data_IF_469273541006
#
_entry.id   IF_469273541006
#
_cell.length_a   1.000
_cell.length_b   1.000
_cell.length_c   1.000
_cell.angle_alpha   90.00
_cell.angle_beta   90.00
_cell.angle_gamma   90.00
#
_symmetry.space_group_name_H-M   'P 1'
#
loop_
_entity.id
_entity.type
_entity.pdbx_description
1 polymer ?
#
# COMPACT_ATOMS: atom_id res chain seq x y z
N UNK A 1 10.22 9.76 -11.79
CA UNK A 1 9.84 8.12 -11.76
C UNK A 1 10.40 7.41 -10.45
N UNK A 2 9.83 6.56 -9.69
CA UNK A 2 10.26 5.71 -8.68
C UNK A 2 10.27 4.45 -8.74
N UNK A 3 10.44 3.80 -8.26
CA UNK A 3 10.54 2.06 -8.35
C UNK A 3 11.04 1.69 -6.54
N UNK A 4 9.66 0.75 -6.42
CA UNK A 4 9.87 -0.43 -5.36
C UNK A 4 9.59 -1.50 -5.62
N UNK A 5 10.11 -2.20 -4.49
CA UNK A 5 10.06 -4.04 -4.14
C UNK A 5 9.03 -3.80 -3.45
N UNK A 6 7.86 -4.77 -3.21
CA UNK A 6 7.06 -4.96 -2.28
C UNK A 6 6.73 -6.23 -2.04
N UNK A 7 7.50 -6.68 -1.27
CA UNK A 7 7.72 -8.40 -0.87
C UNK A 7 6.47 -9.06 0.35
N UNK A 8 5.26 -9.76 -0.59
CA UNK A 8 3.93 -9.84 0.30
C UNK A 8 4.93 -10.96 1.15
N UNK A 9 4.81 -10.95 2.46
CA UNK A 9 5.16 -12.02 3.16
C UNK A 9 4.59 -12.45 4.31
N UNK A 10 4.47 -13.73 4.87
CA UNK A 10 4.04 -14.08 6.10
C UNK A 10 4.87 -13.57 7.16
N UNK A 11 4.77 -12.86 8.89
CA UNK A 11 5.73 -12.59 9.23
C UNK A 11 5.02 -12.47 10.71
N UNK A 12 5.68 -12.92 12.22
CA UNK A 12 5.03 -12.95 12.87
C UNK A 12 5.22 -11.44 14.00
N UNK A 13 3.74 -10.69 14.41
CA UNK A 13 3.50 -10.12 15.37
C UNK A 13 3.18 -10.37 16.71
N UNK A 14 3.44 -9.95 17.85
CA UNK A 14 2.93 -9.99 18.86
C UNK A 14 1.74 -8.42 19.21
N UNK A 15 0.75 -8.70 19.38
CA UNK A 15 0.10 -7.86 19.78
C UNK A 15 -0.98 -8.48 21.12
N UNK A 16 -1.34 -7.71 22.32
CA UNK A 16 -2.14 -8.16 22.81
C UNK A 16 -2.00 -9.24 23.81
N UNK A 17 -0.44 -9.55 23.71
CA UNK A 17 -0.04 -10.58 24.50
C UNK A 17 0.05 -12.26 23.53
N UNK A 18 -0.72 -11.93 22.54
CA UNK A 18 -0.86 -12.80 21.33
C UNK A 18 0.25 -12.99 20.29
N UNK A 19 0.86 -13.83 19.76
CA UNK A 19 1.49 -13.86 18.54
C UNK A 19 1.14 -14.37 17.52
N UNK A 20 0.86 -13.84 16.40
CA UNK A 20 0.48 -14.24 15.38
C UNK A 20 1.22 -14.07 13.85
N UNK A 21 1.06 -15.01 13.26
CA UNK A 21 1.36 -15.04 11.23
C UNK A 21 0.45 -13.98 10.94
N UNK A 22 1.03 -12.90 9.91
CA UNK A 22 0.19 -12.10 9.64
C UNK A 22 0.98 -11.71 7.76
N UNK A 23 -0.14 -11.85 7.16
CA UNK A 23 0.76 -11.58 5.96
C UNK A 23 0.80 -9.68 5.87
N UNK A 24 2.65 -9.10 5.44
CA UNK A 24 2.98 -8.01 5.82
C UNK A 24 3.49 -8.13 4.33
N UNK A 25 3.79 -6.44 4.00
CA UNK A 25 4.92 -6.11 3.32
C UNK A 25 5.91 -5.57 3.93
N UNK A 26 7.26 -6.31 3.07
CA UNK A 26 8.62 -6.00 3.33
C UNK A 26 8.88 -6.52 4.89
N UNK A 27 8.07 -7.13 5.69
CA UNK A 27 7.94 -7.35 7.08
C UNK A 27 7.54 -6.43 8.00
N UNK A 28 6.66 -5.73 7.78
CA UNK A 28 6.58 -4.42 8.47
C UNK A 28 4.86 -4.53 8.49
N UNK A 29 4.18 -4.02 9.56
CA UNK A 29 3.03 -4.00 9.94
C UNK A 29 2.77 -2.02 10.41
N UNK A 30 2.39 -1.44 10.29
CA UNK A 30 2.04 -0.99 8.93
C UNK A 30 3.10 -1.09 7.61
N UNK A 31 2.90 -1.75 6.23
CA UNK A 31 3.70 -1.30 5.45
C UNK A 31 4.26 0.19 5.08
N UNK A 32 5.25 -0.83 4.05
CA UNK A 32 5.92 0.89 3.75
C UNK A 32 5.45 2.11 3.33
N UNK A 33 5.64 3.50 3.58
CA UNK A 33 5.48 4.29 3.02
C UNK A 33 5.64 4.63 1.89
N UNK A 34 5.34 5.17 0.95
CA UNK A 34 5.30 5.65 -0.41
C UNK A 34 5.48 7.58 -0.28
N UNK A 35 6.65 7.49 -0.84
CA UNK A 35 6.63 9.37 -0.76
C UNK A 35 7.15 9.58 -2.08
N UNK A 36 6.31 10.30 -2.91
CA UNK A 36 6.04 10.87 -4.50
C UNK A 36 5.83 12.71 -4.42
N UNK A 37 6.26 13.12 -5.23
CA UNK A 37 5.46 14.15 -5.39
C UNK A 37 4.20 14.09 -6.73
N UNK A 38 3.63 15.66 -6.40
CA UNK A 38 2.19 15.53 -7.61
C UNK A 38 3.08 15.20 -8.59
N UNK A 39 2.54 14.49 -9.36
CA UNK A 39 2.43 14.45 -11.33
C UNK A 39 4.07 12.96 -11.44
N UNK A 40 3.87 12.12 -10.46
CA UNK A 40 5.24 11.20 -10.39
C UNK A 40 4.77 10.17 -11.10
N UNK A 41 5.17 9.29 -11.77
CA UNK A 41 5.48 7.99 -11.95
C UNK A 41 5.70 6.92 -10.65
N UNK A 42 5.29 6.03 -10.72
CA UNK A 42 5.85 5.08 -9.70
C UNK A 42 5.33 3.26 -10.34
N UNK A 43 6.62 2.88 -10.39
CA UNK A 43 6.38 1.26 -10.31
C UNK A 43 6.59 0.47 -9.11
N UNK A 44 5.67 -0.13 -8.70
CA UNK A 44 5.93 -1.12 -7.50
C UNK A 44 5.57 -2.40 -7.64
N UNK A 45 6.87 -3.19 -7.92
CA UNK A 45 6.54 -4.75 -8.38
C UNK A 45 6.10 -5.80 -7.11
N UNK A 46 4.93 -6.54 -7.36
CA UNK A 46 4.25 -6.87 -5.97
C UNK A 46 5.15 -8.33 -6.15
N UNK A 47 5.42 -8.74 -5.10
CA UNK A 47 5.57 -10.33 -5.00
C UNK A 47 5.17 -10.52 -4.05
N UNK A 48 4.45 -11.73 -4.47
CA UNK A 48 3.22 -12.74 -3.34
C UNK A 48 4.28 -13.82 -2.89
N UNK A 49 5.10 -13.45 -1.89
CA UNK A 49 5.19 -14.96 -1.08
C UNK A 49 4.46 -15.49 -0.18
N UNK A 50 3.27 -14.65 -0.03
CA UNK A 50 2.19 -15.32 0.75
C UNK A 50 1.81 -16.84 0.44
N UNK A 51 0.80 -17.13 1.06
CA UNK A 51 -0.55 -18.40 0.55
C UNK A 51 -1.24 -17.90 -0.06
N UNK A 52 -1.80 -16.97 -0.32
CA UNK A 52 -3.03 -16.91 -1.26
C UNK A 52 -2.98 -15.74 -2.12
N UNK A 53 -4.15 -15.79 -3.39
CA UNK A 53 -3.95 -14.72 -4.00
C UNK A 53 -4.22 -13.50 -3.55
N UNK A 54 -3.25 -12.45 -4.03
CA UNK A 54 -3.31 -10.79 -3.58
C UNK A 54 -3.35 -10.38 -4.50
N UNK A 55 -4.15 -8.68 -4.18
CA UNK A 55 -4.01 -7.66 -4.92
C UNK A 55 -3.91 -6.24 -4.41
N UNK A 56 -3.16 -5.37 -4.96
CA UNK A 56 -2.82 -4.07 -4.18
C UNK A 56 -3.53 -2.77 -5.22
N UNK A 57 -4.27 -2.19 -3.78
CA UNK A 57 -4.65 -1.18 -4.28
C UNK A 57 -4.42 0.34 -3.83
N UNK A 58 -4.24 1.43 -4.98
CA UNK A 58 -3.81 2.79 -4.67
C UNK A 58 -4.93 3.55 -4.36
N UNK A 59 -5.02 3.85 -3.20
CA UNK A 59 -6.39 4.28 -2.50
C UNK A 59 -6.55 6.17 -2.77
N UNK A 60 -7.19 6.70 -3.61
CA UNK A 60 -7.33 7.67 -3.83
C UNK A 60 -6.55 8.26 -5.41
N UNK A 61 -5.69 7.59 -5.48
CA UNK A 61 -5.09 7.83 -6.99
C UNK A 61 -5.95 7.80 -8.20
N UNK A 62 -6.42 8.42 -9.13
CA UNK A 62 -7.00 8.20 -9.83
C UNK A 62 -7.04 7.42 -11.22
N UNK A 63 -5.66 6.60 -11.36
CA UNK A 63 -5.18 6.31 -12.62
C UNK A 63 -5.44 6.48 -13.78
N UNK A 64 -5.67 7.77 -14.15
CA UNK A 64 -6.44 8.43 -15.09
C UNK A 64 -5.98 7.34 -16.57
N UNK A 65 -7.11 6.55 -17.54
CA UNK A 65 -6.94 5.83 -18.40
C UNK A 65 -5.92 4.23 -17.89
N UNK A 66 -5.32 4.34 -16.70
CA UNK A 66 -4.63 3.15 -16.21
C UNK A 66 -5.73 1.98 -15.59
N UNK A 67 -6.86 1.37 -16.08
CA UNK A 67 -6.93 0.45 -14.88
C UNK A 67 -6.72 -0.98 -14.07
N UNK A 68 -5.81 -1.32 -15.36
CA UNK A 68 -4.91 -2.18 -15.37
C UNK A 68 -4.07 -2.40 -13.89
N UNK A 69 -3.24 -1.37 -12.89
CA UNK A 69 -3.04 -0.79 -11.99
C UNK A 69 -3.72 -0.53 -10.62
N UNK A 70 -5.06 -0.82 -11.15
CA UNK A 70 -6.12 -0.47 -10.04
C UNK A 70 -5.88 -1.26 -9.06
N UNK A 71 -6.34 -2.80 -9.07
CA UNK A 71 -5.99 -3.52 -8.17
C UNK A 71 -6.92 -3.99 -7.52
N UNK A 72 -8.60 -3.49 -7.45
CA UNK A 72 -9.47 -4.78 -7.17
C UNK A 72 -9.81 -5.98 -8.00
N UNK A 73 -9.61 -6.67 -6.92
CA UNK A 73 -9.74 -8.77 -7.57
C UNK A 73 -11.28 -8.70 -8.60
N UNK A 74 -10.87 -9.05 -9.57
CA UNK A 74 -11.86 -9.79 -10.65
C UNK A 74 -12.99 -8.49 -10.85
N UNK A 75 -12.26 -6.92 -10.71
CA UNK A 75 -12.99 -5.80 -11.10
C UNK A 75 -11.97 -5.21 -12.48
N UNK A 76 -10.49 -5.50 -12.45
CA UNK A 76 -9.33 -4.80 -12.67
C UNK A 76 -8.29 -5.31 -12.86
N UNK A 77 -8.33 -6.75 -12.37
CA UNK A 77 -7.11 -7.64 -11.99
C UNK A 77 -7.90 -9.11 -11.49
N UNK A 78 -6.79 -10.54 -12.39
CA UNK A 78 -6.71 -11.57 -11.31
C UNK A 78 -5.87 -11.00 -10.03
N UNK A 79 -5.93 -11.93 -9.45
CA UNK A 79 -4.84 -11.74 -7.48
C UNK A 79 -3.47 -12.88 -8.63
N UNK A 80 -2.62 -11.79 -7.84
CA UNK A 80 -1.52 -12.47 -7.70
C UNK A 80 -1.35 -13.34 -7.47
N UNK A 81 -0.93 -14.89 -7.60
CA UNK A 81 -0.88 -15.77 -7.13
C UNK A 81 0.52 -16.01 -6.42
N UNK A 82 0.34 -16.90 -5.49
CA UNK A 82 1.71 -17.42 -4.72
C UNK A 82 2.59 -17.78 -5.70
N UNK A 83 3.87 -17.15 -4.93
CA UNK A 83 5.09 -17.23 -5.76
C UNK A 83 5.32 -16.38 -7.25
N UNK A 84 4.29 -15.62 -7.30
CA UNK A 84 4.70 -14.59 -8.78
C UNK A 84 4.21 -13.38 -8.37
N UNK A 85 4.74 -12.42 -9.17
CA UNK A 85 4.82 -11.34 -8.95
C UNK A 85 4.07 -10.41 -10.85
N UNK A 86 3.49 -8.99 -9.99
CA UNK A 86 2.75 -8.50 -11.16
C UNK A 86 3.15 -6.61 -10.79
N UNK A 87 4.08 -5.99 -11.76
CA UNK A 87 4.65 -4.38 -11.58
C UNK A 87 2.97 -3.88 -12.04
N UNK A 88 2.90 -3.12 -10.74
CA UNK A 88 1.85 -2.04 -11.37
C UNK A 88 2.32 -0.90 -11.31
N UNK A 89 1.49 0.25 -12.42
CA UNK A 89 2.43 1.94 -13.00
C UNK A 89 1.42 2.42 -11.91
N UNK A 90 1.80 3.96 -10.94
CA UNK A 90 1.14 4.19 -10.30
C UNK A 90 1.06 5.87 -11.28
N UNK A 91 -0.16 5.81 -11.19
CA UNK A 91 0.25 7.67 -11.64
C UNK A 91 -0.50 8.42 -11.27
N UNK A 92 0.69 9.39 -10.41
CA UNK A 92 -0.20 10.45 -9.77
C UNK A 92 0.01 11.65 -10.54
N UNK A 93 -1.52 11.87 -10.67
CA UNK A 93 -2.02 12.71 -11.59
C UNK A 93 -2.03 14.79 -10.76
N UNK A 94 -3.29 14.54 -10.50
CA UNK A 94 -4.02 15.83 -9.65
C UNK A 94 -3.63 15.58 -8.24
N UNK A 95 -3.28 14.40 -7.41
CA UNK A 95 -3.53 14.42 -5.89
C UNK A 95 -1.97 15.22 -5.58
N UNK A 96 -2.61 15.63 -4.27
CA UNK A 96 -1.41 16.45 -3.28
C UNK A 96 -2.02 16.19 -2.29
N UNK A 97 -0.74 15.80 -1.05
CA UNK A 97 -1.69 15.12 0.00
C UNK A 97 -1.57 13.98 0.53
N UNK A 98 -2.08 13.40 2.12
CA UNK A 98 -2.17 12.10 2.20
C UNK A 98 -3.09 11.43 1.80
N UNK A 99 -2.71 10.13 1.10
CA UNK A 99 -3.59 8.98 0.37
C UNK A 99 -2.38 8.16 1.19
N UNK A 100 -3.38 6.42 0.85
CA UNK A 100 -2.71 5.30 1.05
C UNK A 100 -2.90 4.08 0.41
N UNK A 101 -1.99 2.98 0.54
CA UNK A 101 -2.52 1.68 -0.19
C UNK A 101 -3.11 0.85 0.16
N UNK A 102 -3.93 -0.26 0.02
CA UNK A 102 -4.08 -1.00 0.35
C UNK A 102 -4.32 -2.50 -0.12
N UNK A 103 -4.09 -3.79 0.60
CA UNK A 103 -4.43 -5.20 -0.15
C UNK A 103 -6.37 -4.90 -0.58
N UNK A 104 -6.87 -5.67 -2.41
CA UNK A 104 -7.88 -5.14 -2.53
C UNK A 104 -8.48 -6.30 -2.90
N UNK A 105 -8.32 -7.62 -1.82
CA UNK A 105 -8.53 -9.30 -2.16
C UNK A 105 -9.35 -9.39 -0.71
N UNK A 106 -10.61 -9.85 -0.35
CA UNK A 106 -10.83 -10.40 1.14
C UNK A 106 -10.60 -9.78 2.12
N UNK A 107 -10.60 -9.80 3.11
CA UNK A 107 -10.22 -9.50 4.55
C UNK A 107 -8.27 -9.03 4.45
N UNK A 108 -7.80 -9.46 3.36
CA UNK A 108 -6.32 -9.35 3.46
C UNK A 108 -5.73 -7.59 3.46
N UNK A 109 -6.37 -6.92 3.66
CA UNK A 109 -6.42 -4.73 3.70
C UNK A 109 -6.11 -5.04 5.50
N UNK A 110 -6.59 -5.87 6.03
CA UNK A 110 -6.11 -6.09 7.65
C UNK A 110 -4.53 -5.47 7.81
N UNK A 111 -4.18 -6.54 7.41
CA UNK A 111 -2.63 -6.32 7.67
C UNK A 111 -1.70 -5.77 6.40
N UNK A 112 -2.79 -5.72 5.53
CA UNK A 112 -1.85 -5.20 3.86
C UNK A 112 -1.98 -3.64 3.86
N UNK A 113 -1.32 -2.94 4.30
CA UNK A 113 -1.92 -1.84 4.10
C UNK A 113 -0.47 -0.52 4.62
N UNK A 114 -0.60 0.92 3.72
CA UNK A 114 -0.20 1.35 4.36
C UNK A 114 0.31 3.12 3.70
N UNK A 115 0.92 4.54 4.41
CA UNK A 115 0.14 5.44 3.66
C UNK A 115 1.12 5.61 2.25
N UNK A 116 0.58 6.74 1.67
CA UNK A 116 1.74 7.54 0.72
C UNK A 116 0.99 8.92 0.77
N UNK A 117 2.62 9.69 0.67
CA UNK A 117 2.45 10.90 0.97
C UNK A 117 3.08 11.63 -0.64
N UNK A 118 2.13 12.43 -0.93
CA UNK A 118 2.68 13.22 -1.84
C UNK A 118 2.40 14.97 -2.03
N UNK A 119 4.04 15.04 -1.79
CA UNK A 119 4.62 16.70 -1.76
C UNK A 119 3.83 17.62 -2.79
N UNK A 120 3.84 18.54 -2.96
CA UNK A 120 3.97 19.45 -3.98
C UNK A 120 4.50 19.51 -4.78
N UNK A 121 4.63 19.48 -6.32
CA UNK A 121 5.54 19.54 -7.44
C UNK A 121 6.96 20.23 -6.90
N UNK A 122 7.80 19.56 -7.13
CA UNK A 122 9.47 20.29 -7.01
C UNK A 122 9.35 21.73 -7.27
N UNK A 123 9.91 22.57 -6.43
CA UNK A 123 10.13 24.23 -6.43
C UNK A 123 7.99 24.86 -6.33
N UNK A 124 7.57 24.06 -5.99
CA UNK A 124 6.18 24.71 -5.38
C UNK A 124 6.35 23.74 -3.55
N UNK A 125 5.55 25.37 -3.12
CA UNK A 125 5.40 24.97 -1.49
C UNK A 125 3.81 24.83 -1.19
N UNK A 126 3.91 24.17 0.02
CA UNK A 126 2.66 23.86 0.33
C UNK A 126 1.52 25.22 0.59
N UNK A 127 0.43 25.31 0.52
CA UNK A 127 -0.44 26.75 0.69
C UNK A 127 -0.06 26.95 2.20
N UNK A 128 0.35 26.50 2.96
CA UNK A 128 0.69 27.14 4.04
C UNK A 128 1.92 26.98 4.56
N UNK A 129 2.64 27.84 5.44
CA UNK A 129 4.25 28.02 6.22
C UNK A 129 4.20 26.23 6.29
N UNK A 130 5.74 26.18 5.97
CA UNK A 130 6.15 24.84 6.37
C UNK A 130 6.36 24.24 7.11
N UNK A 131 6.18 22.96 8.00
CA UNK A 131 5.45 22.62 9.05
C UNK A 131 6.80 22.26 9.43
N UNK A 132 7.26 22.06 11.15
CA UNK A 132 8.44 21.62 11.45
C UNK A 132 8.36 20.04 11.79
N UNK A 133 7.50 19.89 11.24
CA UNK A 133 7.67 17.91 11.29
C UNK A 133 6.46 17.48 10.70
N UNK A 134 6.22 16.18 9.94
CA UNK A 134 5.28 15.65 9.28
C UNK A 134 5.16 14.47 9.83
N UNK A 135 4.61 13.44 10.31
CA UNK A 135 4.16 12.29 11.17
C UNK A 135 2.82 11.74 10.30
N UNK A 136 3.15 10.21 10.31
CA UNK A 136 2.00 9.35 9.66
C UNK A 136 1.24 8.61 10.77
N UNK A 137 0.02 8.82 11.08
CA UNK A 137 -0.75 8.32 11.75
C UNK A 137 -1.70 7.04 11.25
N UNK A 138 -1.56 5.93 11.18
CA UNK A 138 -2.38 5.05 10.64
C UNK A 138 -3.27 4.47 11.96
N UNK A 139 -4.74 4.45 11.59
CA UNK A 139 -5.74 4.21 12.25
C UNK A 139 -6.02 2.62 11.89
N UNK A 140 -5.97 1.70 12.60
CA UNK A 140 -6.54 0.32 12.28
C UNK A 140 -6.92 -0.58 13.81
N UNK A 141 -7.33 -1.80 13.22
CA UNK A 141 -7.92 -2.46 14.50
C UNK A 141 -7.24 -4.19 13.99
N UNK A 142 -7.30 -4.32 15.42
CA UNK A 142 -6.56 -6.08 15.53
C UNK A 142 -7.37 -6.64 16.10
N UNK A 143 -7.07 -7.82 15.42
CA UNK A 143 -8.18 -9.14 15.43
C UNK A 143 -7.79 -10.26 16.14
N UNK A 144 -7.90 -10.82 17.56
CA UNK A 144 -7.70 -12.24 18.04
C UNK A 144 -8.98 -12.89 17.48
N UNK A 145 -8.58 -13.77 16.28
CA UNK A 145 -10.21 -14.86 16.78
C UNK A 145 -9.87 -15.74 17.94
N UNK A 146 -10.44 -16.24 18.73
CA UNK A 146 -10.01 -17.01 19.59
C UNK A 146 -10.68 -18.44 18.78
N UNK A 147 -9.54 -19.10 18.87
CA UNK A 147 -10.01 -20.88 18.43
C UNK A 147 -11.40 -21.35 19.27
N UNK A 148 -12.07 -21.16 19.08
CA UNK A 148 -13.33 -21.75 19.66
C UNK A 148 -13.18 -23.55 19.25
#
# INVERSE_FOLDING_TARGET
IHYYDFVLQESNFTRLCETKSMLTVNGSFPGPVIHVHKGDTVFVNVHNQGKYGVTIHWHGVRQPRNPWSDGPEYVTQCPIKPGTNFTQEIIFSSEEGTLWWHAHSDWSRATVHGAMIIKPPPGKAYPFPQPDAEQVIVLGNHHIFFKN
#
